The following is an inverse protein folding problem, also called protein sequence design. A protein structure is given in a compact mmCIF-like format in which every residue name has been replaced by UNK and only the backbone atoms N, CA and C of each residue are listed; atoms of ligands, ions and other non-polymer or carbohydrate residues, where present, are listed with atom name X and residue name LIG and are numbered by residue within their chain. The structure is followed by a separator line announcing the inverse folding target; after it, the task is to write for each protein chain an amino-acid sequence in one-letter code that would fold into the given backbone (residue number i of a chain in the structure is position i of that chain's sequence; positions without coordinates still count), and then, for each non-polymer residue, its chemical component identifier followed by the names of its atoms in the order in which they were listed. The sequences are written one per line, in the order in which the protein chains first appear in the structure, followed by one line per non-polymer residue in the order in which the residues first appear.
data_IF_447141136735
#
_entry.id   IF_447141136735
#
_cell.length_a   1.000
_cell.length_b   1.000
_cell.length_c   1.000
_cell.angle_alpha   90.00
_cell.angle_beta   90.00
_cell.angle_gamma   90.00
#
_symmetry.space_group_name_H-M   'P 1'
#
loop_
_entity.id
_entity.type
_entity.pdbx_description
1 polymer ?
#
# COMPACT_ATOMS: atom_id res chain seq x y z
N UNK A 1 -0.46 12.84 -0.95
CA UNK A 1 0.54 13.77 0.41
C UNK A 1 1.62 12.54 1.03
N UNK A 2 0.74 11.24 1.13
CA UNK A 2 1.30 10.38 1.86
C UNK A 2 2.89 9.76 1.05
N UNK A 3 3.14 9.75 0.10
CA UNK A 3 4.70 9.59 -0.48
C UNK A 3 5.19 11.03 -0.82
N UNK A 4 5.01 11.97 0.30
CA UNK A 4 5.56 13.46 -0.83
C UNK A 4 7.29 13.29 0.34
N UNK A 5 7.25 12.56 1.26
CA UNK A 5 8.67 12.60 2.06
C UNK A 5 9.64 11.65 1.29
N UNK A 6 9.49 10.93 -0.66
CA UNK A 6 10.13 10.18 -0.88
C UNK A 6 11.16 11.63 -1.87
N UNK A 7 10.26 12.90 -1.55
CA UNK A 7 11.01 14.23 -2.10
C UNK A 7 12.38 14.79 -1.13
N UNK A 8 12.63 14.09 0.07
CA UNK A 8 13.92 14.13 0.58
C UNK A 8 14.87 12.86 0.97
N UNK A 9 13.89 11.67 1.00
CA UNK A 9 14.51 10.87 0.78
C UNK A 9 13.60 8.94 1.21
N UNK A 10 13.76 8.35 0.63
CA UNK A 10 12.87 7.14 0.55
C UNK A 10 12.84 6.31 2.07
N UNK A 11 13.96 6.56 2.76
CA UNK A 11 14.23 6.32 4.26
C UNK A 11 13.78 6.93 4.78
N UNK A 12 12.39 6.66 5.78
CA UNK A 12 11.75 6.96 6.58
C UNK A 12 10.61 8.35 5.69
N UNK A 13 10.27 7.87 4.71
CA UNK A 13 9.83 8.95 3.89
C UNK A 13 8.06 9.00 4.47
N UNK A 14 7.46 7.89 5.05
CA UNK A 14 6.11 8.10 5.80
C UNK A 14 6.43 9.27 6.89
N UNK A 15 7.58 9.46 7.77
CA UNK A 15 7.49 9.73 9.00
C UNK A 15 8.02 11.61 8.47
N UNK A 16 9.23 12.19 7.40
CA UNK A 16 9.11 13.05 6.80
C UNK A 16 8.03 13.52 6.16
N UNK A 17 7.21 12.55 5.51
CA UNK A 17 6.14 12.86 4.60
C UNK A 17 5.05 13.85 5.57
N UNK A 18 4.75 13.30 7.20
CA UNK A 18 3.70 13.34 8.06
C UNK A 18 4.36 15.07 8.72
N UNK A 19 6.03 15.30 8.47
CA UNK A 19 6.30 16.17 8.88
C UNK A 19 5.94 17.66 8.37
N UNK A 20 6.51 17.31 6.49
CA UNK A 20 5.90 17.93 5.66
C UNK A 20 4.33 18.43 5.87
N UNK A 21 3.71 17.51 5.76
CA UNK A 21 2.08 17.12 5.60
C UNK A 21 1.68 18.64 6.70
N UNK A 22 1.84 18.42 8.12
CA UNK A 22 2.04 19.02 9.06
C UNK A 22 1.84 20.50 8.49
N UNK A 23 2.68 20.80 8.29
CA UNK A 23 3.40 21.99 8.18
C UNK A 23 2.09 23.38 7.17
N UNK A 24 2.21 22.14 5.45
CA UNK A 24 1.41 22.55 4.36
C UNK A 24 -0.12 22.77 5.22
N UNK A 25 -0.10 21.87 5.49
CA UNK A 25 -2.09 21.61 6.34
C UNK A 25 -2.08 22.72 7.17
N UNK A 26 -1.25 23.55 7.84
CA UNK A 26 -1.14 24.09 9.26
C UNK A 26 -0.88 25.62 8.52
N UNK A 27 -0.53 25.98 7.30
CA UNK A 27 -0.36 27.00 6.59
C UNK A 27 -1.44 27.00 5.67
N UNK A 28 -2.20 26.43 5.65
CA UNK A 28 -3.68 26.61 4.97
C UNK A 28 -4.74 26.63 5.73
N UNK A 29 -4.78 26.91 6.97
CA UNK A 29 -5.60 27.18 8.15
C UNK A 29 -6.32 25.75 8.58
N UNK A 30 -6.01 24.41 8.04
CA UNK A 30 -6.68 23.15 8.23
C UNK A 30 -6.98 22.98 9.62
N UNK A 31 -8.01 22.63 10.11
CA UNK A 31 -8.32 22.39 11.68
C UNK A 31 -7.46 21.25 12.45
N UNK A 32 -6.71 22.06 13.75
CA UNK A 32 -5.65 21.06 14.32
C UNK A 32 -5.85 19.58 14.06
N UNK A 33 -7.29 19.46 14.51
CA UNK A 33 -7.60 17.92 15.09
C UNK A 33 -7.69 16.92 13.62
N UNK A 34 -7.80 18.08 12.43
CA UNK A 34 -7.86 17.07 11.22
C UNK A 34 -6.63 17.05 11.10
N UNK A 35 -5.64 17.80 11.19
CA UNK A 35 -4.03 17.85 10.71
C UNK A 35 -4.27 16.64 11.56
N UNK A 36 -3.65 16.23 12.84
CA UNK A 36 -3.51 15.24 13.29
C UNK A 36 -3.76 13.78 12.91
N UNK A 37 -5.32 14.07 12.27
CA UNK A 37 -5.77 12.71 11.63
C UNK A 37 -4.45 12.43 10.37
N UNK A 38 -4.61 12.89 9.36
CA UNK A 38 -4.32 13.12 8.23
C UNK A 38 -2.88 12.35 8.42
N UNK A 39 -1.71 13.90 9.30
CA UNK A 39 -0.18 13.18 9.77
C UNK A 39 0.10 12.21 10.43
N UNK A 40 -1.15 11.31 11.41
CA UNK A 40 -0.77 10.11 11.98
C UNK A 40 -1.29 8.92 11.23
N UNK A 41 -1.91 9.15 9.84
CA UNK A 41 -2.05 8.20 9.09
C UNK A 41 -0.57 7.89 8.39
N UNK A 42 -0.33 9.62 7.24
CA UNK A 42 1.12 9.48 6.84
C UNK A 42 1.79 8.83 7.75
N UNK A 43 2.42 9.18 8.86
CA UNK A 43 3.59 8.71 9.69
C UNK A 43 3.62 7.42 9.73
N UNK A 44 2.58 6.73 9.29
CA UNK A 44 2.05 5.16 10.18
C UNK A 44 2.17 4.36 8.58
N UNK A 45 1.90 5.05 7.71
CA UNK A 45 1.54 3.93 6.37
C UNK A 45 2.30 2.51 5.77
N UNK A 46 4.04 3.17 6.02
CA UNK A 46 5.01 2.16 5.37
C UNK A 46 5.68 0.94 6.21
N UNK A 47 5.60 0.19 5.76
CA UNK A 47 6.08 -1.04 5.93
C UNK A 47 6.69 -1.75 7.17
N UNK A 48 7.88 -0.79 7.11
CA UNK A 48 9.21 -0.74 7.87
C UNK A 48 8.54 -0.76 9.45
N UNK A 49 7.98 0.73 9.48
CA UNK A 49 7.37 1.23 11.20
C UNK A 49 6.16 1.09 11.09
N UNK A 50 5.51 0.93 10.20
CA UNK A 50 4.00 1.55 10.01
C UNK A 50 2.96 0.43 10.92
N UNK A 51 1.85 1.16 11.75
CA UNK A 51 0.85 0.76 12.20
C UNK A 51 -0.53 0.97 12.26
N UNK A 52 -1.58 0.57 12.12
CA UNK A 52 -3.18 1.11 11.47
C UNK A 52 -3.35 1.67 13.07
N UNK A 53 -3.19 2.92 12.91
CA UNK A 53 -3.51 3.80 14.62
C UNK A 53 -4.57 4.11 14.65
N UNK A 54 -5.77 3.84 13.15
CA UNK A 54 -7.19 4.79 13.21
C UNK A 54 -8.09 4.02 12.19
N UNK A 55 -9.16 4.74 12.17
CA UNK A 55 -9.76 4.02 10.87
C UNK A 55 -9.29 4.80 9.27
N UNK A 56 -8.80 6.57 9.65
CA UNK A 56 -8.19 6.74 8.22
C UNK A 56 -6.49 6.14 8.05
N UNK A 57 -5.85 6.15 8.60
CA UNK A 57 -5.06 5.37 8.76
C UNK A 57 -4.70 3.73 8.39
N UNK A 58 -5.75 2.90 8.58
CA UNK A 58 -6.15 1.35 7.85
C UNK A 58 -6.38 1.54 6.61
N UNK A 59 -7.68 2.56 6.27
CA UNK A 59 -8.06 2.88 4.71
C UNK A 59 -6.84 3.27 3.96
N UNK A 60 -5.34 4.50 4.59
CA UNK A 60 -4.85 4.74 3.93
C UNK A 60 -3.59 3.56 3.00
N UNK A 61 -3.55 2.74 4.07
CA UNK A 61 -2.24 1.69 4.22
C UNK A 61 -3.29 0.53 3.37
N UNK A 62 -4.39 0.44 2.94
CA UNK A 62 -5.10 -0.50 2.46
C UNK A 62 -4.94 -0.27 1.29
N UNK A 63 -5.27 1.18 0.98
CA UNK A 63 -5.24 1.81 -0.70
C UNK A 63 -3.84 2.21 -0.93
N UNK A 64 -3.00 2.29 -0.27
CA UNK A 64 -1.84 2.23 -1.08
C UNK A 64 -1.00 0.82 -1.21
N UNK A 65 -1.43 0.00 -0.07
CA UNK A 65 -0.54 -0.91 -0.30
C UNK A 65 -1.19 -2.10 -1.32
N UNK A 66 -2.46 -2.53 -1.81
CA UNK A 66 -2.89 -2.62 -2.67
C UNK A 66 -2.80 -2.28 -4.53
N UNK A 67 -2.41 -1.30 -4.34
CA UNK A 67 -2.19 -0.07 -5.75
C UNK A 67 -0.95 -1.01 -6.30
N UNK A 68 -1.06 -2.27 -6.76
CA UNK A 68 0.05 -3.32 -7.31
C UNK A 68 -0.83 -2.92 -8.89
N UNK A 69 -0.07 -2.35 -9.85
CA UNK A 69 -0.63 -2.64 -11.09
C UNK A 69 0.52 -2.39 -12.17
N UNK A 70 0.80 -3.17 -13.29
CA UNK A 70 1.70 -2.99 -14.38
C UNK A 70 1.52 -1.48 -14.87
N UNK A 71 0.44 -0.51 -14.66
CA UNK A 71 0.92 1.00 -15.49
C UNK A 71 1.58 1.93 -14.34
N UNK A 72 2.07 1.38 -13.20
CA UNK A 72 2.86 1.92 -12.36
C UNK A 72 4.13 2.18 -12.62
N UNK A 73 4.46 1.07 -13.83
CA UNK A 73 5.85 0.93 -13.88
C UNK A 73 6.27 1.69 -15.39
N UNK A 74 7.01 2.68 -14.16
CA UNK A 74 7.39 4.23 -16.02
C UNK A 74 8.81 3.47 -16.57
N UNK A 75 9.52 2.67 -15.92
CA UNK A 75 10.72 2.26 -16.98
C UNK A 75 10.12 1.34 -17.93
N UNK A 76 10.50 1.90 -18.95
CA UNK A 76 9.91 1.30 -20.44
C UNK A 76 11.06 -0.10 -20.78
N UNK A 77 12.21 0.02 -20.20
CA UNK A 77 13.12 -1.00 -20.66
C UNK A 77 13.23 -2.01 -19.60
N UNK A 78 12.88 -3.32 -20.35
CA UNK A 78 12.32 -4.94 -19.27
C UNK A 78 13.74 -5.16 -19.19
N UNK A 79 14.75 -4.77 -19.67
CA UNK A 79 16.07 -5.26 -19.28
C UNK A 79 17.02 -4.71 -18.09
N UNK A 80 16.29 -3.77 -18.03
CA UNK A 80 16.80 -2.67 -16.79
C UNK A 80 16.02 -2.66 -15.43
N UNK A 81 14.94 -3.81 -15.53
CA UNK A 81 13.69 -3.89 -14.62
C UNK A 81 14.63 -3.76 -12.88
N UNK A 82 14.16 -3.29 -11.95
CA UNK A 82 14.32 -3.78 -10.56
C UNK A 82 13.63 -4.61 -10.10
N UNK A 83 13.76 -5.53 -9.33
CA UNK A 83 12.40 -6.64 -8.71
C UNK A 83 10.93 -6.21 -8.15
N UNK A 84 10.89 -4.80 -8.14
CA UNK A 84 9.82 -4.06 -7.75
C UNK A 84 9.24 -3.99 -9.09
N UNK A 85 9.85 -2.65 -10.21
CA UNK A 85 9.27 -3.25 -11.52
C UNK A 85 8.94 -4.39 -12.25
N UNK A 86 9.87 -5.45 -12.16
CA UNK A 86 9.36 -6.71 -12.52
C UNK A 86 7.76 -7.32 -12.00
N UNK A 87 7.82 -7.38 -10.70
CA UNK A 87 6.70 -7.82 -10.17
C UNK A 87 5.37 -7.07 -9.86
N UNK A 88 5.33 -5.45 -10.37
CA UNK A 88 4.47 -4.66 -10.66
C UNK A 88 4.27 -4.80 -12.05
N UNK A 89 4.46 -5.06 -13.27
CA UNK A 89 4.78 -5.57 -14.38
C UNK A 89 4.26 -6.82 -14.56
N UNK A 90 4.63 -8.06 -13.79
CA UNK A 90 3.91 -9.13 -13.75
C UNK A 90 2.32 -8.98 -14.01
N UNK A 91 2.16 -7.92 -13.16
CA UNK A 91 0.34 -8.09 -12.63
C UNK A 91 -0.22 -7.63 -13.83
N UNK A 92 -1.39 -8.38 -14.62
CA UNK A 92 -1.98 -7.81 -15.91
C UNK A 92 -2.83 -7.09 -15.29
N UNK A 93 -3.82 -7.79 -13.83
CA UNK A 93 -4.86 -7.32 -13.37
C UNK A 93 -4.47 -6.93 -11.69
N UNK A 94 -5.40 -5.93 -11.26
CA UNK A 94 -5.71 -5.60 -10.09
C UNK A 94 -6.56 -5.62 -9.54
N UNK A 95 -7.95 -6.25 -9.04
CA UNK A 95 -8.67 -5.77 -8.46
C UNK A 95 -9.07 -6.07 -6.91
N UNK A 96 -9.81 -4.89 -6.37
CA UNK A 96 -9.97 -4.87 -4.94
C UNK A 96 -11.41 -5.12 -4.66
N UNK A 97 -11.92 -5.98 -3.72
CA UNK A 97 -12.93 -6.14 -3.44
C UNK A 97 -13.48 -5.56 -2.33
N UNK A 98 -14.40 -5.07 -1.74
CA UNK A 98 -14.88 -4.28 -0.19
C UNK A 98 -16.15 -5.63 -0.38
N UNK A 99 -16.14 -6.53 0.58
CA UNK A 99 -17.50 -7.44 1.12
C UNK A 99 -17.94 -6.71 2.49
N UNK A 100 -19.09 -6.24 2.78
CA UNK A 100 -19.78 -5.69 3.79
C UNK A 100 -19.74 -6.83 4.70
N UNK A 101 -20.54 -7.81 3.83
CA UNK A 101 -21.65 -9.19 4.69
C UNK A 101 -20.55 -9.57 4.98
N UNK A 102 -19.56 -10.43 4.37
CA UNK A 102 -18.27 -11.28 4.56
C UNK A 102 -17.54 -10.60 5.70
N UNK A 103 -17.46 -9.38 5.41
CA UNK A 103 -16.50 -8.43 6.62
C UNK A 103 -15.06 -8.70 6.05
N UNK A 104 -15.20 -8.45 4.66
CA UNK A 104 -13.50 -9.19 3.88
C UNK A 104 -13.40 -7.91 3.09
N UNK A 105 -11.90 -7.69 2.68
CA UNK A 105 -11.32 -6.88 2.17
C UNK A 105 -10.32 -7.74 0.73
N UNK A 106 -10.99 -7.99 -0.49
CA UNK A 106 -10.22 -8.96 -0.85
C UNK A 106 -9.13 -8.83 -1.98
N UNK A 107 -7.92 -8.06 -2.52
CA UNK A 107 -6.84 -8.33 -3.12
C UNK A 107 -7.12 -9.26 -4.25
N UNK A 108 -7.36 -9.57 -5.25
CA UNK A 108 -7.24 -10.39 -6.45
C UNK A 108 -6.16 -9.75 -7.64
N UNK A 109 -5.58 -10.69 -7.76
CA UNK A 109 -4.43 -10.44 -8.80
C UNK A 109 -4.32 -11.45 -10.04
N UNK A 110 -4.52 -11.16 -11.31
CA UNK A 110 -3.83 -11.93 -12.63
C UNK A 110 -2.20 -11.79 -12.87
N UNK A 111 -1.60 -12.55 -12.42
CA UNK A 111 0.00 -12.33 -12.44
C UNK A 111 0.33 -13.19 -14.08
N UNK A 112 1.36 -12.68 -14.93
CA UNK A 112 2.57 -13.29 -15.91
C UNK A 112 3.16 -14.23 -15.00
N UNK A 113 2.80 -15.73 -14.89
CA UNK A 113 4.02 -16.26 -14.37
C UNK A 113 5.44 -16.03 -15.42
N UNK A 114 5.26 -16.11 -16.78
CA UNK A 114 6.38 -16.03 -17.22
C UNK A 114 7.69 -14.81 -16.98
N UNK A 115 6.92 -13.81 -16.32
CA UNK A 115 7.97 -12.25 -16.31
C UNK A 115 8.25 -13.07 -14.57
N UNK A 116 7.14 -12.87 -13.41
CA UNK A 116 7.56 -13.48 -12.35
C UNK A 116 6.77 -14.65 -11.79
N UNK A 117 7.69 -15.36 -10.66
CA UNK A 117 6.68 -16.65 -9.85
C UNK A 117 5.87 -15.79 -9.32
N UNK A 118 4.87 -17.02 -8.91
CA UNK A 118 3.94 -16.59 -7.54
C UNK A 118 4.66 -16.18 -6.07
N UNK A 119 5.82 -17.18 -6.07
CA UNK A 119 6.70 -17.34 -4.73
C UNK A 119 7.00 -15.80 -4.55
N UNK A 120 7.76 -15.27 -5.46
CA UNK A 120 8.28 -14.34 -6.11
C UNK A 120 8.00 -12.90 -6.03
N UNK A 121 6.60 -12.83 -6.33
CA UNK A 121 5.80 -11.96 -6.19
C UNK A 121 5.66 -11.80 -3.99
N UNK A 122 5.43 -13.19 -3.84
CA UNK A 122 4.91 -13.33 -2.62
C UNK A 122 5.95 -12.75 -1.80
N UNK A 123 7.67 -13.09 -1.85
CA UNK A 123 8.91 -12.56 -1.17
C UNK A 123 8.55 -11.07 -0.87
N UNK A 124 8.50 -10.06 -2.21
CA UNK A 124 8.91 -9.10 -2.34
C UNK A 124 7.57 -8.50 -1.31
N UNK A 125 6.31 -8.50 -1.90
CA UNK A 125 5.11 -8.39 -1.15
C UNK A 125 4.81 -8.86 0.32
N UNK A 126 5.37 -9.40 0.63
CA UNK A 126 5.04 -10.43 1.92
C UNK A 126 4.62 -9.16 3.00
N UNK A 127 5.41 -8.23 3.11
CA UNK A 127 5.71 -7.11 4.05
C UNK A 127 4.32 -6.07 4.14
N UNK A 128 4.02 -5.97 2.60
CA UNK A 128 2.76 -5.08 2.16
C UNK A 128 2.22 -6.24 2.64
N UNK A 129 0.96 -7.03 2.44
CA UNK A 129 0.19 -8.30 2.67
C UNK A 129 0.01 -7.80 3.88
N UNK A 130 0.74 -8.38 5.29
CA UNK A 130 1.16 -8.58 6.52
C UNK A 130 0.57 -6.79 6.74
N UNK A 131 0.92 -5.94 6.48
CA UNK A 131 0.08 -4.33 7.07
C UNK A 131 -0.82 -4.49 6.42
N UNK A 132 -1.68 -4.47 5.13
CA UNK A 132 -2.69 -4.94 4.59
C UNK A 132 -3.50 -5.98 5.82
N UNK A 133 -3.49 -6.94 6.21
CA UNK A 133 -4.27 -7.97 7.64
C UNK A 133 -3.91 -7.05 8.61
N UNK A 134 -3.50 -6.56 9.04
CA UNK A 134 -3.46 -5.66 9.98
C UNK A 134 -4.49 -4.45 10.04
N UNK A 135 -4.43 -3.90 9.11
CA UNK A 135 -5.29 -3.10 8.72
C UNK A 135 -6.90 -3.12 8.46
N UNK A 136 -6.56 -3.97 8.05
CA UNK A 136 -8.24 -5.17 7.71
C UNK A 136 -8.85 -5.75 9.57
N UNK A 137 -7.96 -6.19 10.66
CA UNK A 137 -7.88 -6.51 11.42
C UNK A 137 -8.33 -5.29 12.36
N UNK A 138 -7.80 -4.23 12.21
CA UNK A 138 -8.11 -2.73 12.97
C UNK A 138 -9.28 -2.59 12.58
N UNK A 139 -9.69 -2.56 11.38
CA UNK A 139 -11.61 -2.46 10.86
C UNK A 139 -12.25 -3.71 11.27
N UNK A 140 -11.72 -4.53 11.91
CA UNK A 140 -12.78 -5.51 12.47
C UNK A 140 -13.47 -6.12 11.32
N UNK A 141 -12.77 -6.73 10.39
CA UNK A 141 -12.64 -7.03 8.90
C UNK A 141 -11.35 -8.12 8.45
N UNK A 142 -11.22 -8.74 7.68
CA UNK A 142 -10.74 -9.55 7.03
C UNK A 142 -9.66 -9.41 5.53
N UNK A 143 -8.49 -9.49 5.50
CA UNK A 143 -7.92 -9.29 4.51
C UNK A 143 -7.48 -10.64 3.66
N UNK A 144 -8.06 -10.46 2.27
CA UNK A 144 -7.74 -12.14 1.34
C UNK A 144 -6.83 -11.38 0.53
N UNK A 145 -5.74 -12.29 0.27
CA UNK A 145 -5.13 -12.63 -1.38
C UNK A 145 -5.46 -13.66 -2.11
N UNK A 146 -6.04 -13.37 -3.06
CA UNK A 146 -5.91 -14.23 -4.32
C UNK A 146 -5.31 -13.88 -5.11
N UNK A 147 -4.47 -15.03 -5.93
CA UNK A 147 -3.57 -14.72 -7.26
C UNK A 147 -3.55 -15.94 -8.17
N UNK A 148 -4.01 -15.58 -9.08
CA UNK A 148 -4.29 -16.72 -10.42
C UNK A 148 -5.10 -17.82 -10.00
N UNK A 149 -6.58 -16.99 -9.35
CA UNK A 149 -7.68 -17.95 -9.00
C UNK A 149 -7.38 -18.98 -7.46
N UNK A 150 -6.13 -18.63 -7.31
CA UNK A 150 -5.30 -19.29 -6.02
C UNK A 150 -5.68 -18.45 -4.95
N UNK A 151 -6.22 -19.07 -3.42
CA UNK A 151 -5.99 -18.16 -2.20
C UNK A 151 -4.91 -18.38 -1.58
N UNK A 152 -3.97 -17.48 -1.49
CA UNK A 152 -3.09 -17.18 -0.83
C UNK A 152 -3.02 -16.57 0.51
N UNK A 153 -3.43 -15.94 1.21
CA UNK A 153 -3.89 -15.10 2.07
C UNK A 153 -5.45 -15.14 2.61
#
# INVERSE_FOLDING_TARGET
MHDIGNMINRHEHAQTGAVLAFKILKDIGMDPEEIFMVTSAIGNHDEGTGQPVSNISSALILADKVDVRRSRVRNSDFATFDIHDRVNYAVEKADVYVNKDEKSIQLNLTIDTKICSLMEYFEIFLNRMMLCRKATEFLNTRFELVMNNTKVL
#
